data_IF_888226088147
#
_entry.id   IF_888226088147
#
_cell.length_a   1.000
_cell.length_b   1.000
_cell.length_c   1.000
_cell.angle_alpha   90.00
_cell.angle_beta   90.00
_cell.angle_gamma   90.00
#
_symmetry.space_group_name_H-M   'P 1'
#
loop_
_entity.id
_entity.type
_entity.pdbx_description
1 polymer ?
#
# COMPACT_ATOMS: atom_id res chain seq x y z
N UNK A 1 18.66 -3.17 0.93
CA UNK A 1 18.00 -3.98 0.45
C UNK A 1 16.75 -4.10 0.49
N UNK A 2 15.83 -4.21 1.59
CA UNK A 2 14.58 -4.49 1.43
C UNK A 2 13.64 -3.32 1.24
N UNK A 3 14.29 -2.01 1.13
CA UNK A 3 13.74 -1.24 0.82
C UNK A 3 13.35 -1.23 -0.65
N UNK A 4 14.47 -1.36 -1.63
CA UNK A 4 14.67 -1.51 -3.17
C UNK A 4 13.46 -2.61 -2.89
N UNK A 5 13.53 -3.58 -2.50
CA UNK A 5 12.57 -5.27 -2.97
C UNK A 5 11.02 -4.34 -3.01
N UNK A 6 11.08 -3.34 -1.97
CA UNK A 6 9.38 -3.41 -1.77
C UNK A 6 9.33 -2.43 -2.69
N UNK A 7 9.64 -1.08 -2.67
CA UNK A 7 9.73 -0.15 -3.72
C UNK A 7 10.85 0.37 -4.60
N UNK A 8 10.97 -0.41 -5.37
CA UNK A 8 12.76 0.33 -5.94
C UNK A 8 12.28 0.95 -6.68
N UNK A 9 13.17 1.82 -7.24
CA UNK A 9 13.37 2.90 -8.44
C UNK A 9 12.30 2.57 -9.75
N UNK A 10 12.61 1.78 -10.29
CA UNK A 10 12.12 1.63 -11.52
C UNK A 10 10.51 2.12 -11.44
N UNK A 11 9.94 1.61 -10.39
CA UNK A 11 8.38 2.02 -9.81
C UNK A 11 8.56 3.57 -9.65
N UNK A 12 9.53 4.69 -9.91
CA UNK A 12 9.04 6.15 -9.46
C UNK A 12 8.85 6.43 -11.10
N UNK A 13 7.38 7.35 -11.30
CA UNK A 13 7.72 8.26 -12.58
C UNK A 13 7.59 9.39 -12.72
N UNK A 14 8.38 10.03 -13.20
CA UNK A 14 9.16 11.56 -12.99
C UNK A 14 9.45 12.04 -11.74
N UNK A 15 10.19 11.49 -10.75
CA UNK A 15 10.63 11.30 -9.64
C UNK A 15 9.28 11.29 -8.49
N UNK A 16 8.32 10.81 -8.57
CA UNK A 16 7.12 10.46 -7.70
C UNK A 16 6.81 9.26 -7.73
N UNK A 17 6.91 8.28 -6.94
CA UNK A 17 6.79 6.58 -7.03
C UNK A 17 5.15 6.35 -7.34
N UNK A 18 5.05 5.13 -7.96
CA UNK A 18 4.18 4.71 -8.74
C UNK A 18 3.04 4.61 -7.21
N UNK A 19 3.05 4.57 -6.07
CA UNK A 19 2.03 4.46 -5.54
C UNK A 19 0.96 5.44 -4.93
N UNK A 20 2.26 6.67 -5.08
CA UNK A 20 1.73 7.67 -4.71
C UNK A 20 0.76 8.63 -6.29
N UNK A 21 1.25 8.19 -7.43
CA UNK A 21 0.87 8.39 -8.54
C UNK A 21 -0.54 7.38 -8.62
N UNK A 22 -0.71 6.85 -8.44
CA UNK A 22 -1.80 5.94 -8.49
C UNK A 22 -3.01 6.68 -7.48
N UNK A 23 -2.30 6.85 -6.05
CA UNK A 23 -2.71 7.59 -5.19
C UNK A 23 -3.80 8.86 -5.32
N UNK A 24 -3.14 9.46 -6.41
CA UNK A 24 -3.38 10.83 -6.90
C UNK A 24 -4.59 10.51 -8.50
N UNK A 25 -3.80 9.48 -9.05
CA UNK A 25 -5.38 9.23 -10.06
C UNK A 25 -6.89 8.48 -9.46
N UNK A 26 -6.53 8.51 -8.28
CA UNK A 26 -7.57 7.20 -7.72
C UNK A 26 -8.61 7.80 -7.32
N UNK A 27 -9.96 7.54 -6.58
CA UNK A 27 -11.04 7.69 -5.42
C UNK A 27 -10.10 7.26 -4.48
N UNK A 28 -10.69 7.77 -3.55
CA UNK A 28 -10.41 6.88 -1.95
C UNK A 28 -10.42 5.64 -2.30
N UNK A 29 -11.77 4.97 -2.32
CA UNK A 29 -12.39 3.57 -2.02
C UNK A 29 -11.45 2.75 -3.47
N UNK A 30 -10.91 3.54 -4.66
CA UNK A 30 -10.18 2.29 -5.14
C UNK A 30 -9.46 2.14 -4.87
N UNK A 31 -8.13 3.57 -4.45
CA UNK A 31 -7.03 3.61 -3.75
C UNK A 31 -7.01 2.14 -2.58
N UNK A 32 -7.79 2.58 -1.36
CA UNK A 32 -8.00 1.32 -0.46
C UNK A 32 -8.20 -0.20 -1.21
N UNK A 33 -8.97 0.13 -2.53
CA UNK A 33 -9.42 -1.75 -2.91
C UNK A 33 -7.87 -2.21 -3.19
N UNK A 34 -7.09 -1.31 -4.12
CA UNK A 34 -6.11 -1.64 -4.45
C UNK A 34 -4.89 -2.07 -3.49
N UNK A 35 -5.08 -1.43 -2.45
CA UNK A 35 -4.41 -2.21 -1.15
C UNK A 35 -4.36 -3.09 -0.77
N UNK A 36 -5.72 -3.68 -0.60
CA UNK A 36 -6.67 -4.71 0.67
C UNK A 36 -6.09 -5.75 -0.86
N UNK A 37 -6.65 -6.18 -1.97
CA UNK A 37 -6.03 -6.63 -2.69
C UNK A 37 -4.37 -7.18 -3.50
N UNK A 38 -3.93 -6.07 -3.29
CA UNK A 38 -2.61 -6.44 -3.52
C UNK A 38 -2.07 -7.05 -2.41
N UNK A 39 -2.51 -6.66 -0.83
CA UNK A 39 -1.99 -7.46 0.27
C UNK A 39 -2.50 -9.01 0.23
N UNK A 40 -4.00 -9.42 -0.43
CA UNK A 40 -4.00 -10.44 -0.50
C UNK A 40 -3.24 -11.35 -1.56
N UNK A 41 -3.03 -10.39 -2.52
CA UNK A 41 -1.96 -11.49 -3.63
C UNK A 41 -0.80 -11.42 -2.94
N UNK A 42 -0.15 -11.02 -2.39
CA UNK A 42 0.81 -11.19 -1.80
C UNK A 42 0.89 -12.38 -0.39
N UNK A 43 -0.45 -12.32 0.24
CA UNK A 43 -0.50 -13.52 1.16
C UNK A 43 -0.82 -15.12 0.27
N UNK A 44 -1.66 -14.78 -0.68
CA UNK A 44 -1.73 -15.82 -1.17
C UNK A 44 -1.06 -16.64 -1.91
N UNK A 45 0.55 -15.79 -1.90
CA UNK A 45 1.92 -16.43 -2.86
C UNK A 45 2.01 -17.73 -1.72
N UNK A 46 1.73 -16.98 -0.55
CA UNK A 46 2.57 -17.90 0.91
C UNK A 46 2.49 -19.29 0.46
N UNK A 47 4.05 -20.08 0.37
CA UNK A 47 4.27 -21.46 0.70
C UNK A 47 4.33 -21.92 -0.83
N UNK A 48 3.85 -20.82 -2.02
CA UNK A 48 3.96 -21.22 -3.57
C UNK A 48 5.29 -20.63 -4.37
N UNK A 49 6.12 -19.40 -3.62
CA UNK A 49 7.09 -19.42 -3.96
C UNK A 49 8.08 -19.27 -2.94
N UNK A 50 9.18 -19.05 -3.63
CA UNK A 50 10.67 -19.74 -3.03
C UNK A 50 11.10 -18.67 -1.84
N UNK A 51 10.59 -17.48 -2.19
CA UNK A 51 10.95 -16.74 -0.82
C UNK A 51 9.66 -16.24 -0.08
N UNK A 52 9.28 -16.76 0.94
CA UNK A 52 8.13 -16.82 1.24
C UNK A 52 8.50 -15.38 2.46
N UNK A 53 9.35 -15.43 2.98
CA UNK A 53 9.56 -14.34 3.99
C UNK A 53 9.26 -12.87 3.41
N UNK A 54 9.80 -12.47 1.67
CA UNK A 54 10.01 -11.27 0.96
C UNK A 54 8.48 -11.55 0.58
N UNK A 55 7.64 -11.95 0.97
CA UNK A 55 5.67 -12.46 0.32
C UNK A 55 5.36 -12.00 1.57
N UNK A 56 5.56 -11.99 2.47
CA UNK A 56 5.05 -11.44 3.90
C UNK A 56 5.19 -10.20 4.08
N UNK A 57 6.95 -9.68 3.84
CA UNK A 57 6.77 -8.09 4.01
C UNK A 57 6.08 -7.75 3.24
N UNK A 58 6.65 -8.01 1.71
CA UNK A 58 5.48 -7.19 0.84
C UNK A 58 3.75 -6.81 1.17
N UNK A 59 3.38 -7.86 1.43
CA UNK A 59 2.09 -8.28 2.10
C UNK A 59 1.73 -7.12 3.55
N UNK A 60 2.59 -7.15 4.20
CA UNK A 60 2.60 -6.40 5.03
C UNK A 60 2.70 -4.89 5.19
N UNK A 61 3.69 -4.78 3.80
CA UNK A 61 3.92 -2.84 3.16
C UNK A 61 2.53 -2.52 2.58
N UNK A 62 1.79 -3.37 1.92
CA UNK A 62 0.28 -2.74 1.66
C UNK A 62 -0.50 -3.08 2.47
N UNK A 63 -0.64 -3.91 3.65
CA UNK A 63 -1.26 -3.55 4.91
C UNK A 63 -0.98 -2.12 5.61
N UNK A 64 0.13 -2.02 5.71
CA UNK A 64 0.46 -1.17 6.60
C UNK A 64 -0.05 0.14 5.88
N UNK A 65 0.13 0.41 4.28
CA UNK A 65 -0.44 1.42 3.96
C UNK A 65 -1.85 1.20 3.68
N UNK A 66 -2.70 0.55 3.78
CA UNK A 66 -3.85 0.66 3.94
C UNK A 66 -4.13 1.19 5.21
N UNK A 67 -3.50 0.98 6.60
CA UNK A 67 -4.21 1.64 7.63
C UNK A 67 -3.76 2.54 7.57
N UNK A 68 -2.83 2.91 7.47
CA UNK A 68 -2.37 4.42 6.95
C UNK A 68 -3.85 5.33 6.55
N UNK A 69 -4.33 4.55 5.34
CA UNK A 69 -4.95 5.25 4.69
C UNK A 69 -6.00 5.71 5.39
N UNK A 70 -6.49 4.82 6.37
CA UNK A 70 -7.63 4.32 7.10
C UNK A 70 -7.27 6.11 8.40
N UNK A 71 -6.48 5.90 8.85
CA UNK A 71 -6.13 6.58 10.00
C UNK A 71 -6.21 8.07 9.62
N UNK A 72 -5.81 8.09 8.10
CA UNK A 72 -5.41 9.59 7.79
C UNK A 72 -7.17 9.71 7.68
N UNK A 73 -7.76 9.11 7.16
CA UNK A 73 -9.45 9.50 6.89
C UNK A 73 -10.17 9.49 8.30
N UNK A 74 -10.00 9.15 9.35
CA UNK A 74 -10.53 9.36 10.58
C UNK A 74 -9.96 10.58 11.34
N UNK A 75 -8.57 10.89 10.77
CA UNK A 75 -8.16 12.05 11.71
C UNK A 75 -8.76 13.26 10.95
N UNK A 76 -8.97 12.83 9.13
CA UNK A 76 -9.63 13.91 8.84
C UNK A 76 -11.60 14.51 9.22
N UNK A 77 -11.72 13.28 9.58
CA UNK A 77 -12.73 13.20 10.15
C UNK A 77 -13.24 13.68 11.33
N UNK A 78 -12.20 13.34 12.01
CA UNK A 78 -11.86 14.21 13.73
C UNK A 78 -12.40 15.83 13.77
N UNK A 79 -11.25 15.98 13.01
CA UNK A 79 -10.66 17.81 12.40
C UNK A 79 -12.12 18.42 12.23
N UNK A 80 -12.63 17.91 10.77
CA UNK A 80 -13.79 18.62 10.56
C UNK A 80 -14.94 18.40 11.12
N UNK A 81 -15.32 17.31 12.01
CA UNK A 81 -16.83 17.24 12.65
C UNK A 81 -16.45 17.07 14.08
N UNK A 82 -15.23 18.23 14.65
CA UNK A 82 -15.36 18.58 16.00
C UNK A 82 -16.19 19.79 16.10
N UNK A 83 -16.86 19.15 17.19
CA UNK A 83 -17.88 21.02 17.08
C UNK A 83 -18.15 21.17 18.77
#
# INVERSE_FOLDING_TARGET
>A
MSKDYINPDHYKTGGIETIEYMKAKSTPEEFKGHLRLTALKYLSRFGKKDDELQELKKAKWYLDKLIEELEDEKWFYLLHNKI
#
